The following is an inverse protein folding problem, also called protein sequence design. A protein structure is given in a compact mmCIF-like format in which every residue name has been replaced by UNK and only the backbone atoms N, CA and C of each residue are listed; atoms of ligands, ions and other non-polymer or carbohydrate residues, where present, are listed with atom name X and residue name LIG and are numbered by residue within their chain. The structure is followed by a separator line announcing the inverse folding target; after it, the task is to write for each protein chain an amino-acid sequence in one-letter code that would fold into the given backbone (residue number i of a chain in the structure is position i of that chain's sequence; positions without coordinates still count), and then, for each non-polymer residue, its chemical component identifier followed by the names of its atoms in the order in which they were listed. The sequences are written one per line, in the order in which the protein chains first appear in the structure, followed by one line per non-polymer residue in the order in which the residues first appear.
data_IF_333562969961
#
_entry.id   IF_333562969961
#
_cell.length_a   1.000
_cell.length_b   1.000
_cell.length_c   1.000
_cell.angle_alpha   90.00
_cell.angle_beta   90.00
_cell.angle_gamma   90.00
#
_symmetry.space_group_name_H-M   'P 1'
#
loop_
_entity.id
_entity.type
_entity.pdbx_description
1 polymer ?
#
# COMPACT_ATOMS: atom_id res chain seq x y z
N UNK A 1 -3.46 3.67 33.64
CA UNK A 1 -3.48 2.59 33.59
C UNK A 1 -3.30 2.61 31.65
N UNK A 2 -2.20 1.83 31.30
CA UNK A 2 -2.09 2.39 29.66
C UNK A 2 -3.47 0.86 29.69
N UNK A 3 -4.00 1.47 28.71
CA UNK A 3 -5.42 0.21 28.17
C UNK A 3 -4.51 -0.35 27.06
N UNK A 4 -4.41 -2.16 27.34
CA UNK A 4 -3.44 -3.01 26.72
C UNK A 4 -4.52 -3.08 25.30
N UNK A 5 -3.44 -2.95 24.35
CA UNK A 5 -4.00 -2.74 23.05
C UNK A 5 -4.21 -3.77 22.48
N UNK A 6 -5.42 -4.49 21.92
CA UNK A 6 -5.60 -5.64 21.21
C UNK A 6 -4.20 -5.72 20.36
N UNK A 7 -4.13 -7.50 20.30
CA UNK A 7 -3.00 -7.84 19.71
C UNK A 7 -3.39 -7.71 18.11
N UNK A 8 -2.49 -6.95 17.11
CA UNK A 8 -2.26 -6.44 16.02
C UNK A 8 -2.82 -5.15 15.70
N UNK A 9 -3.25 -4.42 16.70
CA UNK A 9 -3.90 -3.41 16.74
C UNK A 9 -2.28 -2.42 16.38
N UNK A 10 -2.13 -1.93 15.55
CA UNK A 10 -1.26 -0.29 15.09
C UNK A 10 -1.73 0.71 14.95
N UNK A 11 -1.01 1.88 15.74
CA UNK A 11 -1.43 3.75 15.48
C UNK A 11 -0.31 3.51 14.24
N UNK A 12 -1.60 4.09 13.09
CA UNK A 12 -0.46 5.25 11.75
C UNK A 12 -0.64 6.11 12.08
N UNK A 13 0.05 7.16 11.53
CA UNK A 13 -0.51 8.74 10.89
C UNK A 13 -1.50 8.98 11.10
N UNK A 14 -2.67 8.31 10.23
CA UNK A 14 -4.10 8.28 10.41
C UNK A 14 -5.02 8.08 11.60
N UNK A 15 -4.60 6.62 11.92
CA UNK A 15 -5.65 6.31 12.86
C UNK A 15 -5.03 4.63 13.28
N UNK A 16 -6.12 4.26 14.10
CA UNK A 16 -5.87 2.80 14.45
C UNK A 16 -6.02 2.01 13.44
N UNK A 17 -5.09 0.77 12.98
CA UNK A 17 -5.76 -0.61 11.92
C UNK A 17 -5.11 -1.75 12.74
N UNK A 18 -6.47 -2.43 12.61
CA UNK A 18 -6.34 -3.90 12.86
C UNK A 18 -6.27 -4.90 11.92
N UNK A 19 -5.18 -6.02 11.82
CA UNK A 19 -5.22 -6.63 10.89
C UNK A 19 -5.50 -7.81 11.18
N UNK A 20 -4.98 -9.29 10.74
CA UNK A 20 -5.18 -10.64 10.99
C UNK A 20 -3.63 -11.44 11.09
N UNK A 21 -4.28 -12.36 12.09
CA UNK A 21 -2.94 -13.42 11.96
C UNK A 21 -2.83 -14.39 11.81
N UNK A 22 -1.79 -15.07 10.63
CA UNK A 22 -1.56 -16.32 10.69
C UNK A 22 -0.43 -17.09 10.72
N UNK A 23 -0.72 -18.45 11.01
CA UNK A 23 1.06 -19.05 10.79
C UNK A 23 2.14 -18.01 11.91
N UNK A 24 1.86 -17.26 12.82
CA UNK A 24 2.36 -16.31 13.58
C UNK A 24 2.91 -14.85 12.42
N UNK A 25 2.08 -15.06 11.35
CA UNK A 25 2.43 -13.17 10.64
C UNK A 25 1.16 -12.21 10.95
N UNK A 26 1.65 -11.15 10.89
CA UNK A 26 0.39 -10.62 11.21
C UNK A 26 0.55 -10.34 9.53
N UNK A 27 -1.07 -9.99 9.36
CA UNK A 27 -0.92 -9.77 7.86
C UNK A 27 -1.97 -7.79 7.99
N UNK A 28 -1.83 -7.07 7.22
CA UNK A 28 -2.64 -5.62 7.04
C UNK A 28 -2.30 -5.53 5.34
N UNK A 29 -4.03 -5.60 4.65
CA UNK A 29 -4.26 -5.40 3.63
C UNK A 29 -5.28 -4.14 3.50
N UNK A 30 -4.60 -3.57 2.67
CA UNK A 30 -5.32 -2.28 2.03
C UNK A 30 -5.68 -0.92 2.75
N UNK A 31 -4.13 -1.23 3.52
CA UNK A 31 -3.45 0.15 4.52
C UNK A 31 -3.57 1.57 3.52
N UNK A 32 -4.54 2.68 3.67
CA UNK A 32 -4.15 3.78 2.52
C UNK A 32 -2.94 4.36 2.97
N UNK A 33 -2.05 4.85 2.17
CA UNK A 33 -1.29 5.49 2.42
C UNK A 33 -1.14 7.22 1.71
N UNK A 34 -1.89 7.18 1.19
CA UNK A 34 -2.57 8.82 0.21
C UNK A 34 -4.25 8.48 -0.27
N UNK A 35 -4.61 9.54 -0.28
CA UNK A 35 -5.63 10.06 -1.18
C UNK A 35 -5.67 10.76 -2.81
N UNK A 36 -6.43 9.65 -3.84
CA UNK A 36 -6.72 10.39 -4.96
C UNK A 36 -7.90 11.17 -5.19
N UNK A 37 -8.37 11.93 -4.64
CA UNK A 37 -9.68 11.96 -4.56
C UNK A 37 -10.17 13.10 -6.12
N UNK A 38 -8.99 13.20 -6.95
CA UNK A 38 -9.59 13.64 -8.06
C UNK A 38 -8.17 13.11 -9.13
N UNK A 39 -8.72 12.77 -9.99
CA UNK A 39 -7.55 11.90 -11.15
C UNK A 39 -6.84 13.38 -11.97
N UNK A 40 -5.72 12.62 -11.84
CA UNK A 40 -4.15 13.37 -12.91
C UNK A 40 -4.15 14.72 -12.07
N UNK A 41 -4.10 14.65 -10.64
CA UNK A 41 -3.46 15.44 -9.76
C UNK A 41 -2.68 14.78 -8.67
N UNK A 42 -1.99 15.17 -8.15
CA UNK A 42 -1.22 14.28 -6.90
C UNK A 42 -2.09 14.17 -5.69
N UNK A 43 -1.99 12.97 -5.60
CA UNK A 43 -2.74 12.13 -3.87
C UNK A 43 -2.57 13.38 -2.85
N UNK A 44 -3.34 13.57 -1.87
CA UNK A 44 -3.51 14.34 -1.00
C UNK A 44 -3.49 13.15 0.47
N UNK A 45 -3.22 13.76 1.67
CA UNK A 45 -2.77 13.32 2.90
C UNK A 45 -4.05 12.37 2.97
N UNK A 46 -4.01 11.38 3.71
CA UNK A 46 -4.89 10.25 4.28
C UNK A 46 -5.88 10.95 5.26
N UNK A 47 -7.19 11.04 4.92
CA UNK A 47 -8.27 11.51 5.87
C UNK A 47 -8.16 10.54 7.18
N UNK A 48 -8.24 11.53 8.54
CA UNK A 48 -7.90 10.64 9.64
C UNK A 48 -9.31 9.82 9.83
N UNK A 49 -9.25 8.66 10.70
CA UNK A 49 -10.35 8.22 11.10
C UNK A 49 -10.43 8.00 12.66
N UNK A 50 -11.20 7.89 13.30
CA UNK A 50 -11.68 7.53 14.97
C UNK A 50 -12.16 5.76 14.63
N UNK A 51 -11.56 5.44 16.18
CA UNK A 51 -11.92 4.05 16.28
C UNK A 51 -10.76 3.15 15.32
N UNK A 52 -11.07 2.17 15.30
CA UNK A 52 -10.21 1.11 14.53
C UNK A 52 -10.47 0.34 13.45
N UNK A 53 -9.77 0.80 12.12
CA UNK A 53 -10.21 0.58 11.14
C UNK A 53 -9.65 -1.03 10.81
N UNK A 54 -10.58 -2.30 10.32
CA UNK A 54 -9.89 -3.33 9.67
C UNK A 54 -9.23 -3.51 8.76
N UNK A 55 -8.16 -3.77 8.50
CA UNK A 55 -6.99 -4.04 7.66
C UNK A 55 -7.03 -5.32 7.38
N UNK A 56 -8.40 -6.84 6.91
CA UNK A 56 -8.46 -7.83 6.69
C UNK A 56 -8.67 -8.32 5.26
N UNK A 57 -9.22 -6.67 4.45
CA UNK A 57 -9.30 -7.08 3.12
C UNK A 57 -8.45 -6.42 1.99
N UNK A 58 -8.13 -7.20 0.75
CA UNK A 58 -7.22 -5.50 -0.04
C UNK A 58 -8.17 -5.01 -0.59
N UNK A 59 -7.44 -3.59 -1.08
CA UNK A 59 -7.79 -2.28 -0.88
C UNK A 59 -8.47 -2.17 -3.29
N UNK A 60 -8.51 -1.16 -3.22
CA UNK A 60 -8.87 -0.88 -4.81
C UNK A 60 -7.45 -1.10 -5.53
N UNK A 61 -7.53 -1.46 -6.61
CA UNK A 61 -6.32 -1.64 -7.65
C UNK A 61 -6.59 -0.29 -8.44
N UNK A 62 -5.75 0.67 -9.40
CA UNK A 62 -5.63 1.43 -10.32
C UNK A 62 -6.52 0.82 -11.41
N UNK A 63 -7.63 1.75 -11.89
CA UNK A 63 -8.31 1.07 -13.00
C UNK A 63 -7.23 0.81 -14.58
N UNK A 64 -7.87 0.07 -14.86
CA UNK A 64 -7.08 -0.80 -16.15
C UNK A 64 -7.58 -1.66 -16.99
N UNK A 65 -7.03 -2.09 -18.23
CA UNK A 65 -7.50 -2.95 -18.74
C UNK A 65 -7.46 -4.26 -18.42
N UNK A 66 -8.42 -5.29 -19.19
CA UNK A 66 -8.24 -6.60 -18.78
C UNK A 66 -7.46 -7.10 -19.73
N UNK A 67 -6.45 -8.13 -19.24
CA UNK A 67 -5.69 -8.50 -20.42
C UNK A 67 -6.29 -10.03 -20.70
N UNK A 68 -6.97 -10.33 -21.84
CA UNK A 68 -7.71 -11.39 -22.21
C UNK A 68 -6.61 -12.54 -22.75
N UNK A 69 -6.64 -13.45 -21.46
CA UNK A 69 -5.83 -14.63 -21.62
C UNK A 69 -4.47 -14.95 -20.61
N UNK A 70 -5.03 -14.44 -19.59
CA UNK A 70 -3.94 -14.32 -18.30
C UNK A 70 -4.96 -15.08 -17.29
N UNK A 71 -5.37 -16.47 -16.51
CA UNK A 71 -6.17 -17.20 -16.07
C UNK A 71 -6.08 -16.53 -14.37
N UNK A 72 -6.99 -15.41 -14.56
CA UNK A 72 -7.18 -15.01 -12.79
C UNK A 72 -8.24 -13.91 -13.11
N UNK A 73 -9.30 -14.18 -12.79
CA UNK A 73 -10.62 -13.31 -12.73
C UNK A 73 -10.22 -11.94 -11.93
N UNK A 74 -9.87 -11.15 -12.25
CA UNK A 74 -9.60 -9.64 -12.49
C UNK A 74 -11.27 -9.16 -12.51
N UNK A 75 -11.69 -9.05 -11.85
CA UNK A 75 -12.86 -8.50 -12.01
C UNK A 75 -12.65 -7.05 -11.75
N UNK A 76 -13.50 -6.08 -12.59
CA UNK A 76 -12.92 -4.56 -12.72
C UNK A 76 -13.96 -4.47 -11.29
N UNK A 77 -14.33 -5.31 -10.59
CA UNK A 77 -14.96 -4.99 -9.27
C UNK A 77 -14.26 -4.36 -8.17
N UNK A 78 -13.11 -4.31 -8.38
CA UNK A 78 -12.01 -3.47 -7.14
C UNK A 78 -11.16 -2.58 -7.48
N UNK A 79 -11.60 -1.76 -8.34
CA UNK A 79 -10.64 -0.66 -9.21
C UNK A 79 -10.79 0.58 -8.70
N UNK A 80 -10.30 1.53 -8.60
CA UNK A 80 -10.78 2.75 -7.93
C UNK A 80 -9.69 4.10 -8.06
N UNK A 81 -9.87 5.12 -8.81
CA UNK A 81 -8.67 5.95 -8.85
C UNK A 81 -8.32 6.29 -7.26
N UNK A 82 -9.21 6.15 -6.42
CA UNK A 82 -8.42 6.03 -5.25
C UNK A 82 -7.46 4.32 -4.53
N UNK A 83 -6.66 4.35 -5.30
CA UNK A 83 -6.23 2.87 -5.07
C UNK A 83 -4.49 3.00 -4.31
N UNK A 84 -4.24 4.63 -3.25
CA UNK A 84 -3.24 4.77 -3.11
C UNK A 84 -3.06 4.00 -1.80
N UNK A 85 -3.45 2.44 -1.57
CA UNK A 85 -2.98 1.36 -0.60
C UNK A 85 -1.47 0.59 -0.47
N UNK A 86 -1.43 0.08 0.24
CA UNK A 86 -0.56 -1.12 0.61
C UNK A 86 -0.83 -2.40 1.53
N UNK A 87 0.16 -3.07 1.33
CA UNK A 87 -0.17 -4.80 1.84
C UNK A 87 0.87 -4.71 3.29
N UNK A 88 0.66 -5.26 4.13
CA UNK A 88 1.84 -5.43 5.16
C UNK A 88 1.82 -6.57 5.54
N UNK A 89 2.96 -7.91 5.80
CA UNK A 89 3.48 -8.98 6.34
C UNK A 89 4.31 -8.74 7.14
N UNK A 90 4.04 -8.48 8.57
CA UNK A 90 5.33 -8.64 9.57
C UNK A 90 5.47 -9.64 10.64
N UNK A 91 6.35 -10.28 11.30
CA UNK A 91 6.42 -11.29 12.26
C UNK A 91 6.23 -10.61 13.49
N UNK A 92 6.27 -9.22 13.69
CA UNK A 92 5.92 -8.82 14.60
C UNK A 92 5.50 -7.07 14.86
N UNK A 93 4.61 -7.06 15.50
CA UNK A 93 4.10 -5.52 15.42
C UNK A 93 4.35 -4.75 17.19
N UNK A 94 4.93 -3.22 17.33
CA UNK A 94 5.02 -2.64 18.57
C UNK A 94 5.72 -3.07 19.35
N UNK A 95 7.02 -4.25 18.54
CA UNK A 95 7.95 -4.55 19.72
C UNK A 95 9.36 -4.27 19.08
N UNK A 96 9.56 -2.95 18.45
CA UNK A 96 10.55 -2.31 18.39
C UNK A 96 12.10 -2.81 18.15
N UNK A 97 11.86 -3.96 17.17
CA UNK A 97 12.84 -4.91 16.72
C UNK A 97 13.27 -4.52 15.82
N UNK A 98 12.99 -3.27 14.72
CA UNK A 98 13.98 -2.88 13.19
C UNK A 98 14.22 -3.75 12.76
N UNK A 99 12.83 -4.61 12.33
CA UNK A 99 13.60 -5.36 10.86
C UNK A 99 14.07 -4.48 9.82
N UNK A 100 14.62 -5.60 8.23
CA UNK A 100 14.49 -5.00 7.54
C UNK A 100 13.28 -5.00 6.47
N UNK A 101 12.89 -4.27 5.93
CA UNK A 101 11.87 -4.00 5.04
C UNK A 101 11.82 -3.87 3.63
N UNK A 102 11.17 -5.07 3.27
CA UNK A 102 11.36 -4.81 1.78
C UNK A 102 9.79 -4.68 1.08
N UNK A 103 10.19 -3.99 0.24
CA UNK A 103 9.04 -3.04 -0.82
C UNK A 103 8.63 -3.72 -2.02
N UNK A 104 8.01 -4.26 -2.21
CA UNK A 104 7.39 -4.79 -3.74
C UNK A 104 6.54 -3.97 -4.50
N UNK A 105 7.09 -3.68 -6.08
CA UNK A 105 6.76 -2.81 -6.62
C UNK A 105 6.09 -3.83 -7.71
N UNK A 106 5.31 -3.97 -7.90
CA UNK A 106 4.39 -4.95 -9.04
C UNK A 106 4.68 -4.35 -10.72
N UNK A 107 4.88 -5.66 -11.17
CA UNK A 107 5.34 -5.86 -12.97
C UNK A 107 4.02 -5.20 -13.50
N UNK A 108 4.30 -5.19 -15.05
CA UNK A 108 2.79 -4.81 -15.71
C UNK A 108 3.16 -3.25 -16.96
N UNK A 109 4.46 -2.71 -16.82
CA UNK A 109 4.74 -1.70 -17.60
C UNK A 109 4.36 -1.13 -16.99
N UNK A 110 3.67 -0.58 -16.12
CA UNK A 110 3.31 1.06 -15.55
C UNK A 110 1.79 1.36 -15.81
N UNK A 111 1.24 -0.17 -16.78
CA UNK A 111 0.12 -0.28 -17.47
C UNK A 111 -1.11 -1.13 -16.77
N UNK A 112 -0.54 -2.19 -16.23
CA UNK A 112 -1.95 -3.28 -15.83
C UNK A 112 -0.65 -3.84 -14.41
N UNK A 113 -1.63 -4.48 -14.26
CA UNK A 113 -0.93 -5.00 -12.49
C UNK A 113 -1.78 -4.80 -11.01
N UNK A 114 -1.21 -5.09 -9.75
CA UNK A 114 -1.50 -4.87 -8.71
C UNK A 114 -1.26 -5.18 -7.42
N UNK A 115 -0.31 -4.86 -6.22
CA UNK A 115 0.08 -5.53 -5.46
C UNK A 115 -1.20 -6.27 -4.67
N UNK A 116 -2.33 -7.16 -4.92
CA UNK A 116 -3.30 -7.74 -5.06
C UNK A 116 -3.28 -9.19 -5.26
N UNK A 117 -2.01 -9.38 -6.11
CA UNK A 117 -2.05 -10.58 -6.69
C UNK A 117 -1.23 -12.11 -6.04
N UNK A 118 -2.20 -13.12 -5.94
CA UNK A 118 -1.84 -14.21 -5.05
C UNK A 118 -0.17 -14.73 -4.88
N UNK A 119 0.23 -14.15 -6.25
CA UNK A 119 1.42 -14.74 -6.06
C UNK A 119 2.05 -13.46 -4.95
N UNK A 120 1.91 -12.24 -5.04
CA UNK A 120 2.35 -11.49 -4.02
C UNK A 120 2.34 -11.56 -2.68
N UNK A 121 1.74 -12.94 -2.38
CA UNK A 121 1.68 -12.63 -0.72
C UNK A 121 3.05 -12.57 -0.12
N UNK A 122 3.21 -12.05 0.91
CA UNK A 122 4.57 -11.97 1.47
C UNK A 122 5.07 -12.35 2.88
N UNK A 123 3.50 -13.64 3.05
CA UNK A 123 4.04 -14.47 4.39
C UNK A 123 5.01 -15.46 4.24
N UNK A 124 4.98 -15.48 3.00
CA UNK A 124 6.73 -16.62 3.42
C UNK A 124 7.60 -15.87 3.24
N UNK A 125 7.72 -15.10 2.83
CA UNK A 125 9.39 -13.90 2.71
C UNK A 125 9.45 -13.04 3.87
N UNK A 126 8.30 -12.82 4.63
CA UNK A 126 8.17 -12.53 6.48
C UNK A 126 8.92 -13.69 7.28
N UNK A 127 8.26 -14.50 6.97
CA UNK A 127 8.65 -15.75 7.98
C UNK A 127 9.82 -15.99 8.02
N UNK A 128 10.01 -16.44 6.89
CA UNK A 128 11.56 -17.17 6.41
C UNK A 128 12.89 -16.29 6.38
N UNK A 129 12.74 -14.62 6.63
CA UNK A 129 13.49 -13.73 6.37
C UNK A 129 13.59 -12.72 7.55
N UNK A 130 12.64 -13.29 8.80
CA UNK A 130 12.21 -12.11 9.73
C UNK A 130 12.34 -10.79 9.48
N UNK A 131 11.32 -10.62 8.34
CA UNK A 131 11.61 -9.10 7.46
C UNK A 131 10.46 -8.88 7.66
N UNK A 132 9.96 -7.75 7.30
CA UNK A 132 8.37 -7.03 7.46
C UNK A 132 8.58 -6.53 5.48
N UNK A 133 7.55 -6.99 5.14
CA UNK A 133 7.20 -7.22 3.41
C UNK A 133 6.07 -6.42 3.38
N UNK A 134 6.19 -5.12 2.22
CA UNK A 134 5.38 -4.26 1.47
C UNK A 134 4.97 -4.36 0.43
N UNK A 135 3.58 -4.37 0.11
CA UNK A 135 3.24 -4.99 -1.09
C UNK A 135 2.89 -3.00 -1.86
N UNK A 136 3.01 -2.48 -2.62
CA UNK A 136 2.25 -1.08 -2.89
C UNK A 136 1.12 -1.40 -3.82
N UNK A 137 -0.04 -0.69 -4.34
CA UNK A 137 -0.80 -0.43 -5.23
C UNK A 137 -0.23 1.37 -5.50
N UNK A 138 -0.79 1.69 -6.71
CA UNK A 138 -0.52 3.08 -7.46
C UNK A 138 -1.16 3.48 -8.42
N UNK A 139 -1.21 4.44 -8.88
CA UNK A 139 -2.02 4.46 -10.14
C UNK A 139 -1.26 4.47 -11.34
N UNK A 140 -1.69 4.05 -12.38
CA UNK A 140 -1.39 3.04 -13.63
C UNK A 140 -1.75 3.82 -15.01
N UNK A 141 -1.28 3.68 -16.25
CA UNK A 141 -1.92 4.21 -17.47
C UNK A 141 -1.94 5.37 -17.69
N UNK A 142 -2.87 5.43 -18.31
CA UNK A 142 -3.34 7.19 -18.40
C UNK A 142 -3.52 7.82 -17.10
N UNK A 143 -4.05 7.17 -16.32
CA UNK A 143 -4.88 7.54 -14.58
C UNK A 143 -3.62 8.16 -13.62
N UNK A 144 -2.09 7.39 -14.23
CA UNK A 144 -0.94 7.98 -13.69
C UNK A 144 -0.10 8.53 -14.46
N UNK A 145 -0.23 8.79 -15.97
CA UNK A 145 1.02 9.28 -16.63
C UNK A 145 0.60 10.02 -17.96
N UNK A 146 -0.65 10.17 -17.91
CA UNK A 146 -1.09 11.31 -19.10
C UNK A 146 -0.89 12.68 -18.99
N UNK A 147 -0.14 13.39 -19.61
CA UNK A 147 0.18 14.90 -19.84
C UNK A 147 -0.69 15.72 -20.17
N UNK A 148 -0.95 16.67 -18.93
CA UNK A 148 -2.34 17.22 -19.37
C UNK A 148 -2.00 18.67 -18.89
N UNK A 149 -0.62 18.78 -18.55
CA UNK A 149 0.04 20.35 -18.20
C UNK A 149 0.02 21.47 -18.76
N UNK A 150 -0.82 21.45 -20.15
CA UNK A 150 -0.78 22.29 -21.07
C UNK A 150 -3.03 22.58 -20.91
N UNK A 151 -3.27 22.15 -20.32
CA UNK A 151 -4.76 22.61 -20.08
C UNK A 151 -4.94 23.23 -18.68
N UNK A 152 -4.19 22.66 -17.40
CA UNK A 152 -4.27 23.73 -16.31
C UNK A 152 -3.91 23.53 -15.52
N UNK A 153 -2.70 24.63 -14.65
CA UNK A 153 -2.26 24.32 -13.78
C UNK A 153 -2.00 22.94 -12.38
N UNK A 154 -3.49 22.89 -12.29
CA UNK A 154 -3.57 21.70 -11.59
C UNK A 154 -3.28 20.47 -11.82
N UNK A 155 -2.97 20.61 -13.28
CA UNK A 155 -2.31 19.18 -14.03
C UNK A 155 -0.94 19.39 -14.09
N UNK A 156 -0.26 19.92 -13.92
CA UNK A 156 1.40 19.93 -13.97
C UNK A 156 2.17 18.91 -13.52
N UNK A 157 1.57 18.19 -12.84
CA UNK A 157 2.44 16.85 -12.53
C UNK A 157 1.53 15.78 -12.95
N UNK A 158 0.66 15.45 -13.89
CA UNK A 158 -0.42 14.74 -14.01
C UNK A 158 0.66 13.51 -15.14
N UNK A 159 1.31 13.93 -15.94
CA UNK A 159 2.34 13.05 -16.36
C UNK A 159 2.97 12.22 -14.74
N UNK A 160 3.59 12.45 -13.84
CA UNK A 160 4.01 11.65 -13.10
C UNK A 160 3.56 10.99 -11.67
N UNK A 161 2.28 11.57 -11.50
CA UNK A 161 1.14 11.02 -10.30
C UNK A 161 1.24 9.56 -10.16
N UNK A 162 1.39 8.67 -10.90
CA UNK A 162 1.65 6.98 -10.41
C UNK A 162 3.03 7.13 -9.79
N UNK A 163 4.29 7.76 -10.61
CA UNK A 163 5.53 7.43 -9.67
C UNK A 163 5.12 8.27 -8.33
N UNK A 164 4.12 9.35 -8.14
CA UNK A 164 4.39 10.60 -6.70
C UNK A 164 3.54 10.00 -5.78
N UNK A 165 2.74 8.60 -6.31
CA UNK A 165 1.64 7.71 -5.64
C UNK A 165 3.02 6.59 -4.53
N UNK A 166 3.86 6.09 -5.44
CA UNK A 166 4.93 5.55 -5.25
C UNK A 166 5.77 6.41 -3.73
N UNK A 167 6.58 7.70 -4.27
CA UNK A 167 6.94 8.40 -3.41
C UNK A 167 6.47 8.72 -1.93
N UNK A 168 4.88 8.85 -2.09
CA UNK A 168 4.10 9.18 -0.96
C UNK A 168 3.61 7.74 -0.36
N UNK A 169 4.03 6.32 -0.82
CA UNK A 169 4.12 5.01 -0.15
C UNK A 169 5.06 5.10 0.51
N UNK A 170 6.46 5.16 0.12
CA UNK A 170 7.57 5.64 0.93
C UNK A 170 7.84 6.51 1.93
N UNK A 171 7.02 7.77 1.98
CA UNK A 171 6.80 8.40 2.96
C UNK A 171 6.44 8.01 3.99
N UNK A 172 4.98 7.25 3.43
CA UNK A 172 3.85 6.65 4.62
C UNK A 172 4.94 5.31 5.18
N UNK A 173 5.56 4.85 4.50
CA UNK A 173 7.07 3.46 5.17
C UNK A 173 8.17 3.89 6.10
N UNK A 174 8.35 5.30 5.84
CA UNK A 174 8.87 6.11 6.72
C UNK A 174 8.51 6.60 8.22
N UNK A 175 7.23 7.03 8.28
CA UNK A 175 6.04 7.71 8.92
C UNK A 175 5.83 6.44 10.48
N UNK A 176 5.43 5.41 9.47
CA UNK A 176 4.68 4.31 10.39
C UNK A 176 5.43 3.03 10.56
N UNK A 177 6.47 2.35 9.48
CA UNK A 177 6.54 1.06 9.74
C UNK A 177 7.67 0.61 10.56
N UNK A 178 7.65 1.61 11.59
CA UNK A 178 8.78 0.88 12.98
C UNK A 178 7.20 0.34 13.88
N UNK A 179 6.04 0.74 13.82
CA UNK A 179 5.08 0.36 14.41
C UNK A 179 4.69 -0.91 13.85
N UNK A 180 4.66 -1.13 13.22
CA UNK A 180 4.57 -3.03 12.15
C UNK A 180 5.94 -3.20 12.43
N UNK A 181 6.96 -3.24 13.37
CA UNK A 181 8.35 -3.78 13.32
C UNK A 181 9.14 -3.82 12.55
N UNK A 182 9.14 -3.26 11.52
CA UNK A 182 10.05 -2.28 10.56
C UNK A 182 11.22 -0.99 11.08
N UNK A 183 12.33 -1.39 10.04
CA UNK A 183 13.38 -0.38 10.20
C UNK A 183 13.22 0.87 9.32
N UNK A 184 13.05 2.26 9.19
CA UNK A 184 12.68 2.77 8.41
C UNK A 184 13.96 3.30 7.72
N UNK A 185 15.31 2.68 7.90
CA UNK A 185 16.85 3.59 7.73
C UNK A 185 17.11 2.03 7.18
N UNK A 186 16.47 1.05 7.10
CA UNK A 186 16.71 0.01 5.90
C UNK A 186 15.07 -0.64 5.41
N UNK A 187 15.41 0.37 4.44
CA UNK A 187 14.30 -0.20 3.41
C UNK A 187 14.65 -0.84 1.86
N UNK A 188 14.40 -1.62 1.44
CA UNK A 188 15.20 -2.17 0.19
C UNK A 188 13.56 -2.06 -0.95
N UNK A 189 14.03 -1.94 -2.02
CA UNK A 189 12.60 -1.45 -3.16
C UNK A 189 13.04 -3.06 -3.93
N UNK A 190 12.21 -3.86 -4.28
CA UNK A 190 12.14 -4.88 -5.55
C UNK A 190 10.96 -5.17 -6.17
#
# INVERSE_FOLDING_TARGET
AAEEQADGVVKTTAGLVQGTKENGIYRYLGVPYAEAKERFVPAEEVTPWEGIRMADTYGPMSPQAQISGVDGESSQDGTDNNSQNLNIWTPGVNDGKKRPVMVWLHGGGFSTGSANEDGYDGEAISSSGDVVVVSVNHRLNVFGYLDLSAYDEKYKYSANVGLMDIVDSLKWIQDNIEAFGGDPENVTLF
#
